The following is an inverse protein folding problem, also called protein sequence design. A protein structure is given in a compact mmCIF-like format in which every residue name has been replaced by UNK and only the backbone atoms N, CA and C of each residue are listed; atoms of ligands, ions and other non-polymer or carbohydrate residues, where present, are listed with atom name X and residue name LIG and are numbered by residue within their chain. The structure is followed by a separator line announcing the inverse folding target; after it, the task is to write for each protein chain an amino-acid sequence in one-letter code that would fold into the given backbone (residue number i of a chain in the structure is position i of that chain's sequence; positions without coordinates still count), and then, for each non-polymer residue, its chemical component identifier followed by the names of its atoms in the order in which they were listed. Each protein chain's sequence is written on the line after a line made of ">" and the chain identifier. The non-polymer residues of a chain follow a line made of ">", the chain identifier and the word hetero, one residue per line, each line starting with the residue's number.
data_IF_711580276854
#
_entry.id   IF_711580276854
#
_cell.length_a   1.000
_cell.length_b   1.000
_cell.length_c   1.000
_cell.angle_alpha   90.00
_cell.angle_beta   90.00
_cell.angle_gamma   90.00
#
_symmetry.space_group_name_H-M   'P 1'
#
loop_
_entity.id
_entity.type
_entity.pdbx_description
1 polymer ?
#
# COMPACT_ATOMS: atom_id res chain seq x y z
N UNK A 1 -6.62 -17.38 25.64
CA UNK A 1 -5.63 -16.63 25.06
C UNK A 1 -6.23 -15.57 23.87
N UNK A 2 -5.74 -14.58 24.13
CA UNK A 2 -5.83 -13.25 23.38
C UNK A 2 -5.15 -13.11 21.75
N UNK A 3 -6.07 -14.06 20.56
CA UNK A 3 -5.54 -14.14 19.56
C UNK A 3 -4.80 -12.72 18.69
N UNK A 4 -5.10 -12.06 19.01
CA UNK A 4 -4.17 -10.84 18.85
C UNK A 4 -3.55 -10.05 19.41
N UNK A 5 -2.46 -10.82 20.54
CA UNK A 5 -1.49 -10.43 21.22
C UNK A 5 -0.25 -10.19 20.01
N UNK A 6 0.62 -9.14 20.84
CA UNK A 6 1.50 -8.14 19.52
C UNK A 6 2.62 -9.37 19.55
N UNK A 7 2.96 -9.93 20.96
CA UNK A 7 3.92 -11.08 20.49
C UNK A 7 3.80 -12.48 19.68
N UNK A 8 2.78 -12.61 19.19
CA UNK A 8 1.91 -13.60 18.48
C UNK A 8 1.79 -13.26 17.10
N UNK A 9 1.53 -11.73 17.05
CA UNK A 9 1.57 -11.66 15.71
C UNK A 9 3.08 -10.80 15.24
N UNK A 10 4.12 -10.11 15.90
CA UNK A 10 5.21 -10.18 15.73
C UNK A 10 5.79 -11.52 15.34
N UNK A 11 6.01 -12.32 16.26
CA UNK A 11 6.53 -13.84 15.47
C UNK A 11 5.68 -14.34 14.47
N UNK A 12 4.36 -14.40 14.10
CA UNK A 12 3.97 -14.61 12.86
C UNK A 12 4.89 -13.53 11.88
N UNK A 13 4.71 -12.54 11.36
CA UNK A 13 5.31 -11.77 10.54
C UNK A 13 6.82 -11.55 10.75
N UNK A 14 8.05 -12.67 11.36
CA UNK A 14 8.60 -12.68 11.70
C UNK A 14 9.08 -13.85 10.04
N UNK A 15 7.83 -14.40 9.95
CA UNK A 15 8.28 -15.59 9.04
C UNK A 15 7.94 -15.10 7.43
N UNK A 16 9.19 -15.54 6.57
CA UNK A 16 9.40 -14.86 5.19
C UNK A 16 7.31 -15.40 4.35
N UNK A 17 7.26 -16.08 4.47
CA UNK A 17 5.58 -16.22 3.26
C UNK A 17 4.64 -15.15 3.91
N UNK A 18 4.78 -14.78 5.48
CA UNK A 18 3.87 -14.02 5.66
C UNK A 18 4.28 -12.85 5.36
N UNK A 19 5.38 -12.28 5.06
CA UNK A 19 5.80 -10.62 5.51
C UNK A 19 5.26 -10.80 3.86
N UNK A 20 5.41 -11.43 3.03
CA UNK A 20 5.21 -11.58 1.77
C UNK A 20 3.59 -11.60 1.10
N UNK A 21 2.80 -12.07 1.58
CA UNK A 21 1.32 -12.32 2.01
C UNK A 21 1.04 -10.42 2.26
N UNK A 22 1.44 -10.41 3.74
CA UNK A 22 0.62 -8.65 4.37
C UNK A 22 1.57 -7.71 3.21
N UNK A 23 2.78 -7.71 2.54
CA UNK A 23 3.72 -6.87 1.56
C UNK A 23 2.06 -6.88 0.08
N UNK A 24 2.04 -7.95 -0.38
CA UNK A 24 0.87 -7.83 -1.16
C UNK A 24 -0.42 -7.60 -0.96
N UNK A 25 -0.58 -7.90 0.18
CA UNK A 25 -2.50 -7.14 0.77
C UNK A 25 -1.84 -5.51 0.99
N UNK A 26 -0.84 -4.96 1.67
CA UNK A 26 -0.86 -3.77 1.06
C UNK A 26 -0.54 -2.99 0.06
N UNK A 27 0.04 -3.80 -1.06
CA UNK A 27 0.44 -2.70 -2.48
C UNK A 27 -0.16 -2.91 -3.59
N UNK A 28 -1.48 -3.99 -3.17
CA UNK A 28 -1.86 -4.19 -4.36
C UNK A 28 -3.07 -3.03 -4.17
N UNK A 29 -3.63 -2.85 -3.08
CA UNK A 29 -4.97 -2.06 -2.94
C UNK A 29 -4.56 -0.35 -3.34
N UNK A 30 -3.19 0.16 -2.69
CA UNK A 30 -2.33 1.29 -3.00
C UNK A 30 -2.32 1.48 -4.77
N UNK A 31 -2.31 0.69 -5.14
CA UNK A 31 -2.40 0.68 -6.42
C UNK A 31 -3.27 0.80 -7.16
N UNK A 32 -4.05 -0.36 -6.98
CA UNK A 32 -5.81 -0.05 -7.11
C UNK A 32 -6.66 0.97 -6.76
N UNK A 33 -5.91 1.43 -5.89
CA UNK A 33 -6.61 3.03 -5.51
C UNK A 33 -5.89 3.86 -6.48
N UNK A 34 -4.74 4.11 -6.35
CA UNK A 34 -4.13 4.83 -7.09
C UNK A 34 -4.15 5.23 -8.35
N UNK A 35 -5.01 3.86 -9.32
CA UNK A 35 -5.72 3.89 -10.38
C UNK A 35 -6.72 4.21 -10.94
N UNK A 36 -7.72 3.73 -10.20
CA UNK A 36 -9.16 3.93 -9.49
C UNK A 36 -9.34 5.33 -9.11
N UNK A 37 -8.63 6.26 -8.35
CA UNK A 37 -8.38 7.63 -8.24
C UNK A 37 -8.29 9.16 -8.93
N UNK A 38 -7.41 8.30 -9.64
CA UNK A 38 -6.95 9.38 -11.00
C UNK A 38 -8.03 9.31 -11.96
N UNK A 39 -9.10 8.33 -12.65
CA UNK A 39 -9.83 8.25 -12.94
C UNK A 39 -10.84 9.26 -12.59
N UNK A 40 -11.26 8.65 -11.09
CA UNK A 40 -12.40 9.36 -10.72
C UNK A 40 -11.93 10.85 -10.68
N UNK A 41 -11.15 11.38 -10.63
CA UNK A 41 -10.77 12.97 -10.27
C UNK A 41 -10.58 13.50 -12.22
N UNK A 42 -10.23 12.68 -12.93
CA UNK A 42 -10.56 12.93 -14.44
C UNK A 42 -11.98 12.97 -14.88
N UNK A 43 -12.32 12.63 -14.54
CA UNK A 43 -14.03 12.24 -14.72
C UNK A 43 -14.75 13.56 -14.08
N UNK A 44 -14.06 14.03 -12.98
CA UNK A 44 -15.20 15.33 -12.16
C UNK A 44 -14.69 16.27 -13.11
N UNK A 45 -13.70 16.26 -14.07
CA UNK A 45 -13.33 17.70 -14.84
C UNK A 45 -11.87 17.78 -14.04
N UNK A 46 -10.98 17.28 -13.43
CA UNK A 46 -9.67 17.52 -13.70
C UNK A 46 -8.56 17.29 -14.59
N UNK A 47 -9.84 16.98 -15.93
CA UNK A 47 -8.69 16.62 -17.25
C UNK A 47 -7.47 17.25 -17.27
N UNK A 48 -7.21 18.84 -16.87
CA UNK A 48 -6.28 19.60 -17.03
C UNK A 48 -4.89 19.69 -16.19
N UNK A 49 -5.15 18.91 -15.06
CA UNK A 49 -3.67 18.57 -14.15
C UNK A 49 -4.34 17.06 -14.28
N UNK A 50 -4.18 16.37 -15.25
CA UNK A 50 -4.18 14.83 -15.23
C UNK A 50 -3.11 14.16 -14.86
N UNK A 51 -1.87 14.86 -15.12
CA UNK A 51 -0.62 14.44 -15.05
C UNK A 51 0.14 14.69 -13.70
N UNK A 52 -0.61 15.45 -13.00
CA UNK A 52 -0.20 15.79 -11.86
C UNK A 52 -1.09 15.26 -10.71
N UNK A 53 -1.98 14.64 -11.12
CA UNK A 53 -3.09 13.94 -10.45
C UNK A 53 -2.50 12.60 -10.26
N UNK A 54 -1.87 12.02 -11.46
CA UNK A 54 -0.90 10.65 -11.50
C UNK A 54 0.36 10.53 -10.82
N UNK A 55 1.14 11.65 -10.61
CA UNK A 55 2.04 11.63 -10.05
C UNK A 55 1.74 11.75 -8.78
N UNK A 56 0.96 12.36 -8.14
CA UNK A 56 0.49 12.41 -7.18
C UNK A 56 -0.06 10.52 -6.52
N UNK A 57 -1.37 10.08 -7.16
CA UNK A 57 -1.66 8.95 -6.88
C UNK A 57 -0.38 7.77 -6.90
N UNK A 58 0.02 7.78 -7.91
CA UNK A 58 1.24 6.61 -7.81
C UNK A 58 2.17 6.94 -7.20
N UNK A 59 2.74 8.22 -6.50
CA UNK A 59 3.72 8.61 -6.10
C UNK A 59 3.65 8.08 -4.63
N UNK A 60 2.19 8.63 -3.96
CA UNK A 60 1.36 7.84 -2.63
C UNK A 60 1.58 6.34 -2.75
N UNK A 61 0.91 5.44 -3.58
CA UNK A 61 1.15 4.58 -4.17
C UNK A 61 2.76 3.50 -4.08
N UNK A 62 4.06 4.34 -4.48
CA UNK A 62 4.84 3.60 -4.28
C UNK A 62 5.39 3.81 -3.22
N UNK A 63 5.26 5.50 -2.79
CA UNK A 63 5.80 5.53 -1.12
C UNK A 63 5.43 4.51 -0.03
N UNK A 64 3.84 4.60 -0.21
CA UNK A 64 3.57 3.17 0.76
C UNK A 64 4.03 1.62 0.79
N UNK A 65 4.10 1.33 -0.74
CA UNK A 65 5.07 0.21 -0.83
C UNK A 65 6.59 0.03 -0.41
N UNK A 66 7.03 1.13 -0.40
CA UNK A 66 8.82 0.96 0.35
C UNK A 66 8.87 1.24 1.41
N UNK A 67 7.35 1.77 1.96
CA UNK A 67 7.44 2.15 3.38
C UNK A 67 7.03 0.83 4.28
N UNK A 68 5.93 0.11 3.75
CA UNK A 68 5.90 -1.33 3.50
C UNK A 68 6.82 -2.11 3.80
N UNK A 69 7.61 -2.29 2.73
CA UNK A 69 8.41 -3.21 2.72
C UNK A 69 9.87 -2.60 3.77
N UNK A 70 10.29 -1.91 3.64
CA UNK A 70 10.90 -1.10 5.08
C UNK A 70 10.67 -1.19 6.56
N UNK A 71 9.28 -1.67 6.49
CA UNK A 71 8.55 -2.08 8.00
C UNK A 71 9.24 -3.87 8.31
N UNK A 72 8.35 -4.34 7.05
CA UNK A 72 8.37 -5.43 7.20
C UNK A 72 10.06 -6.44 7.34
N UNK A 73 10.97 -5.46 6.76
CA UNK A 73 11.95 -6.16 6.19
C UNK A 73 13.04 -5.92 7.99
N UNK A 74 12.32 -4.69 8.42
CA UNK A 74 13.03 -4.44 9.63
C UNK A 74 12.13 -5.27 11.38
N UNK A 75 11.38 -5.62 10.87
CA UNK A 75 10.60 -6.97 11.82
C UNK A 75 11.49 -8.20 11.36
#
# INVERSE_FOLDING_TARGET
>A
DDPLNFDRIHSALSQPPIKLIIFTVISLPLFHWAHRFRFTLVDVGLKSVSTLIAVLCYGVAIAGTIVSAVILWNI
#
